data_IF_914448033325
#
_entry.id   IF_914448033325
#
_cell.length_a   1.000
_cell.length_b   1.000
_cell.length_c   1.000
_cell.angle_alpha   90.00
_cell.angle_beta   90.00
_cell.angle_gamma   90.00
#
_symmetry.space_group_name_H-M   'P 1'
#
loop_
_entity.id
_entity.type
_entity.pdbx_description
1 polymer ?
#
# COMPACT_ATOMS: atom_id res chain seq x y z
N UNK A 1 5.74 11.58 3.29
CA UNK A 1 4.51 11.35 3.22
C UNK A 1 4.35 12.77 2.73
N UNK A 2 3.94 13.29 1.31
CA UNK A 2 3.60 13.87 0.53
C UNK A 2 3.58 13.88 -1.14
N UNK A 3 4.70 12.83 -1.77
CA UNK A 3 4.47 12.47 -3.32
C UNK A 3 3.63 12.22 -3.37
N UNK A 4 2.68 11.21 -2.75
CA UNK A 4 1.40 10.54 -3.68
C UNK A 4 0.44 11.20 -3.04
N UNK A 5 0.43 12.07 -1.81
CA UNK A 5 -1.11 12.78 -1.32
C UNK A 5 -1.20 13.92 -2.45
N UNK A 6 -0.21 14.92 -2.86
CA UNK A 6 0.05 15.80 -3.28
C UNK A 6 0.93 16.38 -4.42
N UNK A 7 2.51 16.35 -3.95
CA UNK A 7 3.65 16.61 -4.62
C UNK A 7 4.12 16.14 -6.08
N UNK A 8 3.56 15.16 -5.89
CA UNK A 8 4.22 14.84 -7.52
C UNK A 8 3.19 15.18 -8.56
N UNK A 9 3.88 15.60 -9.75
CA UNK A 9 2.89 15.73 -11.06
C UNK A 9 2.30 14.76 -11.47
N UNK A 10 3.27 13.45 -11.63
CA UNK A 10 2.22 11.78 -11.78
C UNK A 10 2.31 10.46 -11.13
N UNK A 11 1.71 10.05 -10.86
CA UNK A 11 1.61 8.84 -9.65
C UNK A 11 1.21 7.70 -10.36
N UNK A 12 2.23 7.32 -10.42
CA UNK A 12 1.83 5.14 -10.81
C UNK A 12 1.88 4.37 -10.09
N UNK A 13 0.74 3.76 -9.16
CA UNK A 13 1.02 2.65 -8.58
C UNK A 13 1.19 1.04 -8.71
N UNK A 14 1.93 0.65 -8.62
CA UNK A 14 1.84 -1.12 -9.03
C UNK A 14 1.47 -1.85 -8.29
N UNK A 15 0.41 -2.57 -8.16
CA UNK A 15 -0.43 -3.14 -6.77
C UNK A 15 -0.41 -4.87 -8.00
N UNK A 16 0.24 -5.84 -7.00
CA UNK A 16 -0.02 -6.96 -7.42
C UNK A 16 -1.78 -7.55 -7.00
N UNK A 17 -2.62 -8.37 -7.52
CA UNK A 17 -3.76 -8.51 -7.69
C UNK A 17 -3.79 -9.32 -6.21
N UNK A 18 -3.14 -10.20 -5.67
CA UNK A 18 -3.25 -10.50 -4.25
C UNK A 18 -3.79 -9.47 -2.80
N UNK A 19 -3.54 -8.29 -3.60
CA UNK A 19 -3.87 -7.37 -2.48
C UNK A 19 -5.09 -6.57 -2.72
N UNK A 20 -6.35 -7.04 -4.08
CA UNK A 20 -7.90 -6.17 -3.47
C UNK A 20 -8.21 -7.58 -2.60
N UNK A 21 -9.01 -6.92 -1.49
CA UNK A 21 -9.80 -7.38 -1.02
C UNK A 21 -11.34 -6.63 -1.08
N UNK A 22 -12.45 -7.06 -0.34
CA UNK A 22 -13.30 -6.15 -0.21
C UNK A 22 -13.86 -5.05 0.04
N UNK A 23 -13.74 -4.73 0.92
CA UNK A 23 -13.86 -3.46 1.39
C UNK A 23 -12.64 -2.59 2.36
N UNK A 24 -12.64 -1.66 2.45
CA UNK A 24 -11.52 -0.42 3.05
C UNK A 24 -11.05 -1.12 4.43
N UNK A 25 -12.35 -1.69 5.51
CA UNK A 25 -11.87 -2.39 6.61
C UNK A 25 -11.34 -3.54 6.45
N UNK A 26 -11.66 -4.25 6.17
CA UNK A 26 -10.69 -5.99 5.30
C UNK A 26 -9.26 -5.26 4.61
N UNK A 27 -9.33 -4.10 4.36
CA UNK A 27 -7.72 -3.63 3.52
C UNK A 27 -7.00 -3.69 5.27
N UNK A 28 -7.34 -2.92 6.19
CA UNK A 28 -7.03 -2.11 7.53
C UNK A 28 -6.87 -3.46 8.04
N UNK A 29 -7.73 -4.38 8.22
CA UNK A 29 -7.67 -6.18 8.94
C UNK A 29 -6.72 -6.82 8.11
N UNK A 30 -6.27 -6.52 6.59
CA UNK A 30 -5.40 -8.15 6.52
C UNK A 30 -4.21 -6.69 6.63
N UNK A 31 -4.17 -5.63 6.34
CA UNK A 31 -2.69 -5.02 7.09
C UNK A 31 -2.03 -5.39 8.43
N UNK A 32 -3.05 -5.27 9.37
CA UNK A 32 -2.45 -5.82 10.59
C UNK A 32 -2.06 -6.77 10.58
N UNK A 33 -3.43 -7.92 10.29
CA UNK A 33 -3.24 -9.63 10.50
C UNK A 33 -2.57 -10.16 9.56
N UNK A 34 -1.80 -9.56 8.15
CA UNK A 34 -2.00 -10.36 7.67
C UNK A 34 0.22 -9.85 7.27
N UNK A 35 -0.28 -8.49 6.77
CA UNK A 35 1.12 -7.22 6.50
C UNK A 35 2.00 -7.43 7.13
N UNK A 36 2.20 -6.45 8.80
CA UNK A 36 2.62 -6.64 9.93
C UNK A 36 3.50 -8.04 10.39
N UNK A 37 2.65 -8.89 10.46
CA UNK A 37 3.31 -10.16 10.51
C UNK A 37 3.96 -10.87 10.10
N UNK A 38 3.86 -10.96 7.92
CA UNK A 38 5.05 -11.51 7.36
C UNK A 38 5.79 -10.40 6.81
N UNK A 39 5.90 -8.71 6.75
CA UNK A 39 7.10 -7.77 7.13
C UNK A 39 8.31 -7.75 8.50
N UNK A 40 7.55 -8.25 9.39
CA UNK A 40 8.20 -8.61 10.46
C UNK A 40 8.66 -9.69 10.58
N UNK A 41 8.25 -10.77 10.48
CA UNK A 41 9.51 -11.95 10.05
C UNK A 41 10.48 -11.81 8.71
N UNK A 42 10.39 -10.81 7.81
CA UNK A 42 11.44 -10.76 7.21
C UNK A 42 12.21 -9.77 7.60
N UNK A 43 11.68 -8.40 8.09
CA UNK A 43 12.38 -7.49 9.02
C UNK A 43 13.40 -8.34 9.73
N UNK A 44 13.22 -9.50 10.79
CA UNK A 44 14.16 -10.06 11.47
C UNK A 44 15.19 -10.72 10.35
N UNK A 45 14.39 -11.28 9.62
CA UNK A 45 15.49 -12.06 8.65
C UNK A 45 17.07 -11.50 7.78
N UNK A 46 16.18 -9.86 7.66
CA UNK A 46 17.45 -9.16 6.68
C UNK A 46 17.88 -8.21 7.48
N UNK A 47 17.49 -7.69 8.53
CA UNK A 47 17.84 -6.59 9.07
C UNK A 47 18.27 -6.61 10.60
N UNK A 48 17.82 -7.79 11.35
CA UNK A 48 18.11 -8.09 12.72
C UNK A 48 17.03 -7.46 13.66
N UNK A 49 16.28 -6.66 13.18
CA UNK A 49 15.50 -5.68 13.96
C UNK A 49 13.93 -6.57 14.69
N UNK A 50 13.61 -6.19 15.64
CA UNK A 50 12.71 -6.74 16.53
C UNK A 50 11.32 -7.34 15.79
N UNK A 51 11.15 -6.11 14.65
CA UNK A 51 10.15 -6.47 13.87
C UNK A 51 9.78 -5.05 13.34
N UNK A 52 8.44 -5.13 12.26
CA UNK A 52 8.15 -3.88 11.49
C UNK A 52 7.07 -2.97 12.00
N UNK A 53 6.54 -2.29 11.96
CA UNK A 53 5.35 -1.33 12.42
C UNK A 53 4.73 -0.34 11.26
N UNK A 54 3.40 -0.82 11.75
CA UNK A 54 2.46 0.49 10.79
C UNK A 54 2.60 1.86 11.36
N UNK A 55 2.58 3.06 10.61
CA UNK A 55 2.72 4.21 11.26
C UNK A 55 2.17 5.04 11.00
N UNK A 56 1.85 5.02 9.56
CA UNK A 56 0.43 5.73 8.78
C UNK A 56 0.05 5.05 7.59
N UNK A 57 -1.46 5.57 7.02
CA UNK A 57 -1.89 5.28 5.99
C UNK A 57 -1.93 6.23 5.09
N UNK A 58 -2.46 5.67 4.11
CA UNK A 58 -2.94 6.99 2.79
C UNK A 58 -4.14 6.70 2.20
N UNK A 59 -5.45 7.05 2.22
CA UNK A 59 -5.98 6.74 1.51
C UNK A 59 -6.10 7.60 0.36
N UNK A 60 -6.79 6.90 -0.78
CA UNK A 60 -7.38 7.38 -1.71
C UNK A 60 -8.75 7.71 -2.42
N UNK A 61 -9.74 8.00 -1.76
CA UNK A 61 -10.94 7.66 -1.86
C UNK A 61 -11.88 8.08 -3.54
N UNK A 62 -11.13 9.50 -3.79
CA UNK A 62 -11.77 9.66 -5.51
C UNK A 62 -10.61 10.57 -6.21
N UNK A 63 -10.63 10.47 -7.66
CA UNK A 63 -9.53 11.60 -8.01
C UNK A 63 -10.36 12.85 -8.06
N UNK A 64 -8.57 13.83 -7.72
CA UNK A 64 -8.91 15.08 -7.56
C UNK A 64 -9.78 15.56 -9.05
N UNK A 65 -10.38 16.72 -8.49
CA UNK A 65 -11.25 17.71 -10.21
C UNK A 65 -10.35 18.53 -10.46
N UNK A 66 -8.79 19.07 -9.66
CA UNK A 66 -7.88 19.40 -10.35
C UNK A 66 -6.88 18.98 -11.27
N UNK A 67 -6.87 17.86 -10.77
CA UNK A 67 -5.38 17.08 -11.69
C UNK A 67 -6.12 15.78 -11.88
N UNK A 68 -7.19 15.42 -12.96
CA UNK A 68 -7.72 14.02 -13.38
C UNK A 68 -7.19 12.92 -13.57
N UNK A 69 -5.99 13.19 -14.51
CA UNK A 69 -4.91 12.28 -14.72
C UNK A 69 -3.88 11.84 -13.70
N UNK A 70 -4.09 12.34 -13.05
CA UNK A 70 -2.39 12.07 -11.80
C UNK A 70 -2.13 11.16 -11.49
N UNK A 71 -3.09 10.40 -10.68
CA UNK A 71 -3.04 9.34 -10.11
C UNK A 71 -3.69 7.83 -11.23
N UNK A 72 -2.55 6.99 -11.45
CA UNK A 72 -2.73 5.39 -12.45
C UNK A 72 -2.78 4.47 -11.10
N UNK A 73 -3.57 3.83 -10.84
CA UNK A 73 -3.06 1.78 -10.14
C UNK A 73 -3.20 1.25 -11.32
N UNK A 74 -2.40 0.58 -11.73
CA UNK A 74 -2.06 -0.72 -12.73
C UNK A 74 -2.18 -1.99 -11.71
N UNK A 75 -2.91 -2.86 -11.91
CA UNK A 75 -3.18 -3.96 -11.36
C UNK A 75 -1.85 -5.15 -11.70
N UNK A 76 -1.41 -5.56 -11.71
CA UNK A 76 -0.71 -6.35 -11.59
C UNK A 76 -1.18 -8.27 -11.21
N UNK A 77 -1.41 -9.24 -12.25
CA UNK A 77 -2.20 -10.11 -12.62
C UNK A 77 -1.45 -11.22 -11.92
N UNK A 78 -0.31 -10.49 -10.96
CA UNK A 78 0.68 -12.01 -10.33
C UNK A 78 0.60 -11.57 -8.47
N UNK A 79 1.43 -12.27 -7.59
CA UNK A 79 1.68 -12.10 -6.22
C UNK A 79 2.85 -11.21 -5.92
N UNK A 80 2.41 -10.19 -6.15
CA UNK A 80 3.69 -8.84 -5.72
C UNK A 80 3.96 -8.83 -4.41
N UNK A 81 4.68 -9.55 -3.49
CA UNK A 81 4.55 -9.70 -2.32
C UNK A 81 4.05 -9.72 -1.72
N UNK A 82 3.64 -9.70 -0.01
CA UNK A 82 2.48 -9.79 0.92
C UNK A 82 1.38 -9.03 1.13
#
# INVERSE_FOLDING_TARGET
VGGVAFGAKNVIVLVGSNKIVKDEEEAFKRSHEFVLPAESARARDDYGVPGSALLNYEVIKAVSPFSPNRIQVVLVKEALGF
#
